data_IF_932510515555
#
_entry.id   IF_932510515555
#
_cell.length_a   1.000
_cell.length_b   1.000
_cell.length_c   1.000
_cell.angle_alpha   90.00
_cell.angle_beta   90.00
_cell.angle_gamma   90.00
#
_symmetry.space_group_name_H-M   'P 1'
#
loop_
_entity.id
_entity.type
_entity.pdbx_description
1 polymer ?
#
# COMPACT_ATOMS: atom_id res chain seq x y z
N UNK A 1 -12.73 -40.71 22.87
CA UNK A 1 -13.89 -39.74 22.46
C UNK A 1 -12.38 -38.32 22.34
N UNK A 2 -12.32 -37.99 21.16
CA UNK A 2 -11.06 -36.91 21.42
C UNK A 2 -11.39 -35.67 21.35
N UNK A 3 -11.64 -35.18 22.79
CA UNK A 3 -11.72 -33.65 23.42
C UNK A 3 -11.02 -33.31 23.18
N UNK A 4 -9.75 -33.67 23.48
CA UNK A 4 -8.02 -32.64 23.49
C UNK A 4 -7.94 -32.14 21.81
N UNK A 5 -8.69 -32.60 20.85
CA UNK A 5 -8.76 -31.85 19.34
C UNK A 5 -9.41 -31.32 18.99
N UNK A 6 -10.65 -31.00 19.77
CA UNK A 6 -11.42 -29.86 19.58
C UNK A 6 -11.07 -28.48 20.78
N UNK A 7 -10.46 -28.58 21.69
CA UNK A 7 -9.63 -27.69 22.50
C UNK A 7 -8.75 -26.62 21.43
N UNK A 8 -8.03 -27.61 20.76
CA UNK A 8 -7.14 -26.90 20.22
C UNK A 8 -7.57 -26.16 19.18
N UNK A 9 -8.92 -26.70 18.64
CA UNK A 9 -9.64 -25.92 16.99
C UNK A 9 -9.86 -24.40 17.81
N UNK A 10 -10.64 -24.78 18.97
CA UNK A 10 -11.65 -23.63 19.63
C UNK A 10 -10.56 -22.33 19.92
N UNK A 11 -9.74 -22.78 20.57
CA UNK A 11 -8.16 -21.39 21.18
C UNK A 11 -7.63 -20.80 19.82
N UNK A 12 -7.46 -21.41 18.58
CA UNK A 12 -6.99 -20.79 17.25
C UNK A 12 -8.21 -20.23 16.73
N UNK A 13 -9.34 -20.66 17.14
CA UNK A 13 -10.72 -19.95 16.31
C UNK A 13 -11.07 -18.30 17.14
N UNK A 14 -10.62 -18.60 18.70
CA UNK A 14 -10.57 -17.48 19.10
C UNK A 14 -9.98 -16.14 19.55
N UNK A 15 -8.33 -17.21 18.92
CA UNK A 15 -7.29 -15.96 19.08
C UNK A 15 -7.36 -15.23 18.03
N UNK A 16 -7.88 -15.73 16.96
CA UNK A 16 -8.56 -14.86 15.49
C UNK A 16 -9.94 -13.82 15.42
N UNK A 17 -10.55 -14.34 16.82
CA UNK A 17 -11.75 -13.69 17.02
C UNK A 17 -11.55 -12.30 18.11
N UNK A 18 -10.37 -12.22 18.86
CA UNK A 18 -9.73 -10.97 19.35
C UNK A 18 -9.30 -10.21 18.45
N UNK A 19 -9.04 -9.82 17.36
CA UNK A 19 -8.28 -9.03 16.78
C UNK A 19 -9.29 -8.32 16.71
N UNK A 20 -9.54 -6.91 17.27
CA UNK A 20 -10.34 -6.15 16.78
C UNK A 20 -10.33 -5.24 15.97
N UNK A 21 -11.07 -5.30 15.18
CA UNK A 21 -10.87 -4.33 13.47
C UNK A 21 -10.43 -4.97 12.77
N UNK A 22 -11.27 -5.68 11.99
CA UNK A 22 -11.07 -5.77 10.58
C UNK A 22 -10.55 -4.51 9.72
N UNK A 23 -9.81 -3.93 9.78
CA UNK A 23 -9.18 -2.68 9.39
C UNK A 23 -9.41 -2.64 8.04
N UNK A 24 -10.79 -2.56 7.51
CA UNK A 24 -11.23 -2.41 5.69
C UNK A 24 -10.42 -2.04 4.99
N UNK A 25 -10.56 -1.94 3.67
CA UNK A 25 -9.44 -1.18 2.68
C UNK A 25 -9.24 0.57 3.03
N UNK A 26 -9.68 0.81 3.82
CA UNK A 26 -9.54 2.45 4.28
C UNK A 26 -8.42 3.07 5.32
N UNK A 27 -7.22 1.67 5.80
CA UNK A 27 -6.24 2.27 6.51
C UNK A 27 -4.97 1.79 6.36
N UNK A 28 -4.81 1.31 5.35
CA UNK A 28 -3.57 1.12 4.20
C UNK A 28 -3.02 2.49 3.56
N UNK A 29 -2.40 3.40 4.35
CA UNK A 29 -1.72 4.94 4.21
C UNK A 29 -0.86 5.09 2.67
N UNK A 30 0.22 3.95 2.40
CA UNK A 30 0.70 3.69 0.96
C UNK A 30 -0.31 3.35 0.55
N UNK A 31 -1.21 2.47 0.29
CA UNK A 31 -2.21 2.06 -0.55
C UNK A 31 -2.75 3.11 -1.36
N UNK A 32 -3.38 3.75 -0.14
CA UNK A 32 -4.15 4.84 -0.44
C UNK A 32 -3.37 5.91 -1.22
N UNK A 33 -2.26 6.32 -0.77
CA UNK A 33 -1.26 6.95 -1.46
C UNK A 33 -1.15 6.80 -3.27
N UNK A 34 -0.48 5.69 -2.87
CA UNK A 34 -0.55 4.93 -4.80
C UNK A 34 -1.58 5.08 -5.55
N UNK A 35 -2.77 4.64 -5.27
CA UNK A 35 -4.15 4.95 -5.89
C UNK A 35 -4.57 5.99 -6.29
N UNK A 36 -4.04 6.87 -5.44
CA UNK A 36 -4.46 8.31 -5.90
C UNK A 36 -3.63 9.00 -6.91
N UNK A 37 -2.01 8.62 -6.37
CA UNK A 37 -1.16 9.09 -7.38
C UNK A 37 -1.37 8.56 -8.67
N UNK A 38 -1.37 7.06 -8.98
CA UNK A 38 -1.53 6.42 -9.98
C UNK A 38 -3.06 5.88 -10.51
N UNK A 39 -4.36 6.79 -9.98
CA UNK A 39 -5.09 6.33 -10.37
C UNK A 39 -5.53 4.71 -10.80
N UNK A 40 -4.51 3.96 -10.22
CA UNK A 40 -4.82 2.58 -10.29
C UNK A 40 -5.83 1.94 -9.16
N UNK A 41 -6.47 1.23 -9.60
CA UNK A 41 -7.58 0.20 -8.12
C UNK A 41 -6.50 -0.56 -7.88
N UNK A 42 -7.50 -1.61 -6.37
CA UNK A 42 -6.76 -2.32 -5.72
C UNK A 42 -6.26 -3.64 -6.43
N UNK A 43 -7.09 -3.93 -7.13
CA UNK A 43 -6.88 -4.85 -8.43
C UNK A 43 -5.80 -4.92 -9.45
N UNK A 44 -5.77 -3.49 -10.16
CA UNK A 44 -4.72 -3.28 -11.05
C UNK A 44 -3.71 -3.82 -10.33
N UNK A 45 -3.62 -3.27 -9.05
CA UNK A 45 -1.91 -3.57 -8.05
C UNK A 45 -1.71 -4.47 -7.87
N UNK A 46 -2.96 -5.53 -7.36
CA UNK A 46 -2.84 -6.82 -7.32
C UNK A 46 -2.63 -7.44 -8.43
N UNK A 47 -3.68 -7.12 -9.57
CA UNK A 47 -2.73 -7.67 -11.13
C UNK A 47 -1.48 -7.86 -11.11
N UNK A 48 -0.90 -6.63 -10.92
CA UNK A 48 0.64 -6.41 -11.45
C UNK A 48 1.76 -6.96 -10.49
N UNK A 49 1.51 -6.80 -9.10
CA UNK A 49 1.65 -7.79 -8.27
C UNK A 49 2.24 -9.58 -8.44
N UNK A 50 1.24 -9.99 -8.92
CA UNK A 50 0.99 -11.18 -9.37
C UNK A 50 1.67 -11.73 -10.48
N UNK A 51 1.50 -10.73 -11.65
CA UNK A 51 2.97 -10.76 -12.59
C UNK A 51 4.29 -10.66 -12.44
N UNK A 52 4.69 -9.87 -11.61
CA UNK A 52 6.04 -9.91 -10.76
C UNK A 52 6.46 -11.24 -10.05
N UNK A 53 4.95 -11.57 -9.04
CA UNK A 53 5.34 -13.00 -8.65
C UNK A 53 5.42 -14.19 -9.41
N UNK A 54 5.23 -14.28 -10.34
CA UNK A 54 4.93 -15.12 -11.51
C UNK A 54 6.85 -14.74 -12.08
N UNK A 55 7.59 -13.52 -12.09
CA UNK A 55 8.45 -13.58 -12.69
C UNK A 55 8.79 -12.81 -14.17
N UNK A 56 7.88 -11.84 -14.47
CA UNK A 56 7.63 -11.44 -15.28
C UNK A 56 8.30 -9.91 -15.16
N UNK A 57 9.22 -9.50 -16.22
CA UNK A 57 9.78 -8.14 -16.05
C UNK A 57 8.20 -7.07 -16.39
N UNK A 58 9.49 -5.86 -16.08
CA UNK A 58 8.47 -4.13 -15.93
C UNK A 58 7.72 -4.43 -17.26
N UNK A 59 8.49 -4.52 -18.55
CA UNK A 59 7.99 -4.32 -19.99
C UNK A 59 7.09 -5.66 -20.34
N UNK A 60 7.83 -6.83 -20.03
CA UNK A 60 6.06 -7.87 -19.57
C UNK A 60 4.95 -7.79 -19.36
N UNK A 61 5.23 -7.04 -18.38
CA UNK A 61 3.85 -6.95 -17.46
C UNK A 61 3.33 -5.96 -18.40
N UNK A 62 3.49 -4.93 -18.84
CA UNK A 62 3.45 -3.61 -19.69
C UNK A 62 2.71 -4.07 -21.19
N UNK A 63 3.17 -5.04 -21.47
CA UNK A 63 2.63 -5.61 -23.06
C UNK A 63 1.22 -7.02 -22.46
N UNK A 64 1.85 -7.23 -21.28
CA UNK A 64 0.17 -8.11 -21.23
C UNK A 64 -0.67 -7.27 -20.53
N UNK A 65 -0.66 -6.34 -19.95
CA UNK A 65 -1.58 -5.46 -19.49
C UNK A 65 -2.24 -4.45 -20.38
N UNK A 66 -1.65 -4.11 -21.67
CA UNK A 66 -1.87 -3.50 -23.17
C UNK A 66 -3.03 -4.84 -23.59
N UNK A 67 -2.47 -6.58 -23.88
CA UNK A 67 -3.55 -7.39 -24.72
C UNK A 67 -4.69 -7.21 -23.58
N UNK A 68 -4.76 -7.81 -22.18
CA UNK A 68 -5.43 -8.00 -20.86
C UNK A 68 -6.38 -6.86 -20.49
N UNK A 69 -5.66 -6.02 -20.35
CA UNK A 69 -6.15 -4.84 -18.98
C UNK A 69 -5.75 -3.49 -20.20
N UNK A 70 -6.25 -3.04 -21.43
CA UNK A 70 -5.97 -1.83 -21.71
C UNK A 70 -6.13 -0.76 -20.94
N UNK A 71 -7.10 -0.35 -19.99
CA UNK A 71 -7.22 0.62 -19.15
C UNK A 71 -6.15 0.44 -17.94
N UNK A 72 -5.29 -0.51 -17.47
CA UNK A 72 -4.45 -0.36 -16.34
C UNK A 72 -3.63 0.12 -17.46
N UNK A 73 -2.85 -0.33 -18.70
CA UNK A 73 -1.62 -0.26 -19.70
C UNK A 73 -1.65 1.73 -19.62
N UNK A 74 -2.90 2.31 -20.13
CA UNK A 74 -2.84 3.61 -19.81
C UNK A 74 -2.41 4.47 -18.49
N UNK A 75 -3.22 3.63 -17.62
CA UNK A 75 -2.40 4.38 -16.15
C UNK A 75 -1.13 3.95 -15.97
N UNK A 76 -0.71 3.12 -16.17
CA UNK A 76 1.09 2.30 -15.87
C UNK A 76 1.56 3.18 -16.80
N UNK A 77 1.30 3.93 -17.64
CA UNK A 77 2.22 4.43 -18.83
C UNK A 77 2.00 5.82 -18.64
N UNK A 78 1.25 6.93 -17.91
CA UNK A 78 0.85 7.15 -17.40
C UNK A 78 1.81 8.32 -15.96
N UNK A 79 1.46 6.87 -15.42
CA UNK A 79 2.29 7.11 -13.99
C UNK A 79 3.83 6.88 -14.47
N UNK A 80 4.35 6.29 -15.44
CA UNK A 80 5.78 6.23 -15.61
C UNK A 80 6.16 7.57 -16.07
N UNK A 81 5.46 7.84 -17.00
CA UNK A 81 5.94 9.38 -17.91
C UNK A 81 6.03 10.43 -16.55
N UNK A 82 4.71 10.84 -15.90
CA UNK A 82 5.09 11.20 -14.74
C UNK A 82 6.01 11.13 -14.03
N UNK A 83 6.44 9.77 -13.31
CA UNK A 83 7.50 9.59 -12.45
C UNK A 83 8.86 10.08 -13.01
N UNK A 84 8.86 9.75 -14.52
CA UNK A 84 10.00 10.49 -15.39
C UNK A 84 10.24 12.08 -15.69
N UNK A 85 9.58 12.62 -15.01
CA UNK A 85 9.84 13.63 -15.05
C UNK A 85 10.01 14.31 -13.55
N UNK A 86 10.07 13.81 -12.82
CA UNK A 86 10.79 13.56 -11.44
C UNK A 86 11.73 13.68 -11.04
N UNK A 87 12.68 14.75 -10.21
CA UNK A 87 13.69 14.69 -9.59
C UNK A 87 14.07 13.15 -9.15
N UNK A 88 15.44 12.49 -8.86
CA UNK A 88 15.92 11.16 -8.73
C UNK A 88 15.28 11.11 -7.45
N UNK A 89 15.23 12.15 -6.04
CA UNK A 89 14.53 11.65 -4.47
C UNK A 89 13.03 11.39 -4.99
N UNK A 90 12.06 12.08 -5.56
CA UNK A 90 10.89 12.28 -5.73
C UNK A 90 10.31 10.54 -6.52
N UNK A 91 11.38 10.24 -7.41
CA UNK A 91 11.20 8.97 -8.31
C UNK A 91 11.27 7.56 -7.21
N UNK A 92 12.51 7.91 -6.63
CA UNK A 92 12.92 6.61 -5.59
C UNK A 92 12.29 6.84 -4.80
N UNK A 93 11.10 7.78 -4.06
CA UNK A 93 9.86 7.97 -3.18
C UNK A 93 8.80 7.18 -3.69
N UNK A 94 8.66 7.67 -5.03
CA UNK A 94 7.05 6.78 -5.73
C UNK A 94 7.61 5.04 -6.23
N UNK A 95 8.45 5.17 -6.41
CA UNK A 95 8.96 4.16 -6.50
C UNK A 95 8.75 3.18 -5.49
N UNK A 96 9.67 3.49 -3.94
CA UNK A 96 9.37 2.91 -3.04
C UNK A 96 8.01 2.84 -2.24
N UNK A 97 7.09 3.75 -2.24
CA UNK A 97 5.24 3.48 -2.30
C UNK A 97 5.02 3.00 -3.33
N UNK A 98 4.94 2.72 -4.22
CA UNK A 98 4.61 1.93 -5.17
C UNK A 98 4.55 0.33 -5.42
N UNK A 99 6.24 0.10 -4.68
CA UNK A 99 6.68 -1.09 -4.51
C UNK A 99 5.53 -1.77 -3.12
N UNK A 100 5.33 -0.84 -2.26
CA UNK A 100 5.01 -1.20 -0.56
C UNK A 100 3.57 -1.45 -1.14
N UNK A 101 2.92 -0.53 -1.82
CA UNK A 101 1.27 -0.37 -1.73
C UNK A 101 0.76 -1.97 -3.01
N UNK A 102 1.87 -2.65 -3.74
CA UNK A 102 1.73 -3.59 -3.96
C UNK A 102 2.09 -4.87 -3.30
N UNK A 103 2.83 -4.81 -2.76
CA UNK A 103 2.95 -5.75 -1.61
C UNK A 103 2.11 -5.97 -0.30
N UNK A 104 1.44 -4.82 -0.33
CA UNK A 104 0.30 -5.16 0.67
C UNK A 104 -0.79 -5.20 0.32
N UNK A 105 -1.42 -4.69 -0.94
CA UNK A 105 -2.32 -5.07 -2.08
C UNK A 105 -2.31 -6.92 -1.80
N UNK A 106 -1.09 -7.29 -2.72
CA UNK A 106 -1.41 -8.75 -2.38
C UNK A 106 -1.53 -9.38 -1.83
N UNK A 107 -0.55 -9.12 -0.24
CA UNK A 107 -0.89 -9.51 1.24
C UNK A 107 -2.23 -9.77 1.57
N UNK A 108 -3.44 -8.44 1.91
CA UNK A 108 -4.12 -7.95 1.76
C UNK A 108 -5.05 -8.96 0.83
N UNK A 109 -4.43 -9.34 -0.41
CA UNK A 109 -5.95 -10.03 -1.61
C UNK A 109 -6.04 -11.42 -0.48
N UNK A 110 -4.86 -12.03 -0.39
CA UNK A 110 -4.73 -13.08 -0.32
C UNK A 110 -4.93 -13.70 1.49
N UNK A 111 -4.96 -12.54 2.62
CA UNK A 111 -5.08 -13.30 3.94
C UNK A 111 -6.28 -12.52 4.36
N UNK A 112 -7.26 -10.94 3.98
CA UNK A 112 -7.53 -10.60 3.89
C UNK A 112 -7.75 -9.38 5.47
N UNK A 113 -6.53 -9.39 5.47
CA UNK A 113 -6.37 -8.28 6.81
C UNK A 113 -4.70 -7.58 6.63
N UNK A 114 -4.43 -6.68 7.17
CA UNK A 114 -3.26 -6.10 6.91
C UNK A 114 -2.75 -5.97 8.68
N UNK A 115 -1.21 -6.30 8.80
CA UNK A 115 -0.78 -6.61 10.07
C UNK A 115 -0.14 -5.57 10.53
N UNK A 116 0.17 -5.39 12.09
CA UNK A 116 0.15 -3.89 12.28
C UNK A 116 1.27 -3.34 11.96
N UNK A 117 2.47 -4.09 11.43
CA UNK A 117 3.84 -3.97 11.38
C UNK A 117 3.36 -2.90 9.78
N UNK A 118 2.49 -3.55 8.91
CA UNK A 118 2.59 -3.11 7.22
C UNK A 118 1.56 -1.51 7.54
N UNK A 119 0.57 -1.51 8.32
CA UNK A 119 -0.05 -0.79 9.05
C UNK A 119 0.85 0.96 9.23
N UNK A 120 1.90 0.10 10.17
CA UNK A 120 2.73 1.32 11.09
C UNK A 120 3.63 1.84 9.68
N UNK A 121 4.09 0.83 8.70
CA UNK A 121 5.17 1.48 8.00
C UNK A 121 4.36 2.21 6.94
N UNK A 122 3.21 1.69 5.98
CA UNK A 122 2.50 2.60 5.18
C UNK A 122 2.12 3.65 6.16
N UNK A 123 2.06 4.17 7.03
CA UNK A 123 1.63 5.36 7.96
C UNK A 123 2.99 6.36 7.69
N UNK A 124 3.99 5.81 8.21
CA UNK A 124 5.35 6.20 8.62
C UNK A 124 5.77 6.73 6.94
N UNK A 125 5.76 6.28 6.33
CA UNK A 125 5.79 6.73 4.51
C UNK A 125 4.96 7.63 3.73
N UNK A 126 4.07 7.52 4.51
CA UNK A 126 2.79 9.11 4.06
C UNK A 126 3.21 9.78 5.22
N UNK A 127 3.63 9.73 6.44
CA UNK A 127 3.81 11.24 7.42
C UNK A 127 5.19 11.77 6.90
N UNK A 128 6.19 11.01 6.31
CA UNK A 128 7.31 11.50 6.36
C UNK A 128 7.24 12.70 4.92
N UNK A 129 6.03 12.54 4.34
CA UNK A 129 5.92 13.15 2.76
C UNK A 129 6.04 14.92 3.04
N UNK A 130 5.26 14.87 3.79
CA UNK A 130 5.91 17.02 4.22
C UNK A 130 6.92 17.67 4.66
N UNK A 131 7.49 16.89 5.02
CA UNK A 131 8.91 16.47 5.08
C UNK A 131 10.68 16.72 4.33
N UNK A 132 9.78 16.08 3.02
CA UNK A 132 10.42 15.90 2.08
C UNK A 132 10.98 17.36 1.12
N UNK A 133 12.18 17.50 0.87
CA UNK A 133 12.51 18.58 -0.24
C UNK A 133 11.84 18.65 -1.32
N UNK A 134 11.38 17.51 -1.95
CA UNK A 134 10.71 17.41 -2.80
C UNK A 134 9.46 17.50 -2.51
N UNK A 135 8.71 17.39 -1.65
CA UNK A 135 7.37 17.31 -1.33
C UNK A 135 6.35 18.39 -2.43
N UNK A 136 6.99 19.82 -2.73
CA UNK A 136 6.13 20.50 -3.77
C UNK A 136 5.98 20.05 -5.34
N UNK A 137 7.45 19.46 -5.52
CA UNK A 137 6.93 18.52 -6.80
C UNK A 137 6.53 17.24 -6.54
N UNK A 138 6.19 16.89 -6.11
CA UNK A 138 5.15 15.42 -6.15
C UNK A 138 3.89 15.57 -5.70
N UNK A 139 3.32 17.46 -5.42
CA UNK A 139 2.14 17.84 -5.15
C UNK A 139 1.86 18.32 -6.69
N UNK A 140 2.93 18.80 -7.24
CA UNK A 140 2.50 19.73 -8.69
C UNK A 140 2.20 18.00 -9.72
N UNK A 141 3.30 17.32 -9.72
CA UNK A 141 2.99 15.83 -10.28
C UNK A 141 2.14 15.08 -10.23
N UNK A 142 1.33 15.06 -8.56
CA UNK A 142 0.01 13.83 -8.71
C UNK A 142 -0.79 14.81 -7.57
N UNK A 143 -1.57 15.97 -8.14
CA UNK A 143 -2.17 16.76 -6.93
C UNK A 143 -3.11 16.16 -6.04
N UNK A 144 -3.88 14.78 -6.29
CA UNK A 144 -4.59 13.85 -5.42
C UNK A 144 -4.06 13.47 -4.49
N UNK A 145 -2.63 13.56 -4.42
CA UNK A 145 -2.19 12.80 -2.76
C UNK A 145 -1.80 13.98 -1.98
N UNK A 146 -2.11 15.61 -1.84
CA UNK A 146 -2.12 16.35 -1.12
C UNK A 146 -3.25 16.09 -0.44
N UNK A 147 -4.32 15.85 -0.70
CA UNK A 147 -5.04 15.24 0.03
C UNK A 147 -5.08 14.33 0.98
N UNK A 148 -4.32 13.06 0.79
CA UNK A 148 -3.54 11.79 1.44
C UNK A 148 -3.34 12.66 3.18
N UNK A 149 -3.42 14.37 3.42
CA UNK A 149 -2.43 14.38 4.29
C UNK A 149 -3.73 14.95 5.39
N UNK A 150 -5.08 15.48 5.12
CA UNK A 150 -6.04 16.03 5.48
C UNK A 150 -6.71 14.33 6.70
N UNK A 151 -6.96 13.35 5.58
CA UNK A 151 -7.79 12.06 6.00
C UNK A 151 -6.65 11.35 7.17
N UNK A 152 -5.12 11.71 7.37
CA UNK A 152 -4.25 11.41 8.63
C UNK A 152 -4.44 11.89 9.47
N UNK A 153 -4.40 12.88 9.68
CA UNK A 153 -4.37 14.18 10.69
C UNK A 153 -6.01 13.65 11.50
N UNK A 154 -6.91 13.26 10.98
CA UNK A 154 -8.44 12.94 11.25
C UNK A 154 -8.05 11.23 12.21
N UNK A 155 -7.45 10.67 11.48
CA UNK A 155 -7.23 9.34 12.22
C UNK A 155 -5.93 9.12 13.20
N UNK A 156 -5.37 10.05 13.34
CA UNK A 156 -4.15 10.20 14.78
C UNK A 156 -5.24 10.85 15.86
N UNK A 157 -6.36 11.35 15.50
CA UNK A 157 -7.19 11.96 16.88
C UNK A 157 -8.01 10.67 17.18
N UNK A 158 -8.29 9.83 16.06
CA UNK A 158 -9.26 8.64 16.91
C UNK A 158 -8.22 7.49 17.36
N UNK A 159 -7.19 7.52 17.01
CA UNK A 159 -6.28 6.25 17.21
C UNK A 159 -4.80 6.66 17.82
N UNK A 160 -4.80 7.17 19.22
CA UNK A 160 -3.77 7.52 19.91
C UNK A 160 -2.49 6.68 20.29
N UNK A 161 -2.80 5.87 20.56
CA UNK A 161 -2.17 4.24 21.05
C UNK A 161 -0.93 3.58 20.28
N UNK A 162 -1.23 4.10 18.58
CA UNK A 162 -0.55 3.35 17.80
C UNK A 162 1.23 4.28 17.88
N UNK A 163 1.99 3.44 18.82
CA UNK A 163 3.34 3.43 19.07
C UNK A 163 3.99 4.23 17.48
N UNK A 164 4.14 5.15 17.44
CA UNK A 164 5.11 5.23 15.73
C UNK A 164 6.45 5.65 16.25
N UNK A 165 7.37 4.80 17.29
CA UNK A 165 8.54 5.07 16.97
C UNK A 165 8.81 4.15 16.23
N UNK A 166 9.87 5.08 15.27
CA UNK A 166 10.93 4.10 14.38
C UNK A 166 11.28 2.41 14.83
N UNK A 167 11.82 1.57 13.98
CA UNK A 167 12.11 0.54 14.21
C UNK A 167 13.37 0.57 14.05
N UNK A 168 14.19 0.52 15.20
CA UNK A 168 15.69 0.73 15.45
C UNK A 168 16.60 2.04 15.25
N UNK A 169 16.88 2.55 16.35
CA UNK A 169 18.16 3.79 16.45
C UNK A 169 18.38 2.32 17.19
N UNK A 170 19.78 1.95 16.58
CA UNK A 170 21.03 1.58 17.35
C UNK A 170 22.08 1.12 16.39
#
# INVERSE_FOLDING_TARGET
MDYKVYFAFAVVSSSYGICPDVLRTDKNAALDFIMRASRMNFEDLVFIQFQKFWGLGDDAILEEAKEEKPLLYRKMVNFLERCNELSLGARKYMIEGFLMAMQHALFYHRENYYTTEQLSDAKWFVRKLKHLHFYDELVEAFPDIGGTLHFHDELVEAFPDIDCTPPFSS
#
